data_IF_262625222581
#
_entry.id   IF_262625222581
#
_cell.length_a   1.000
_cell.length_b   1.000
_cell.length_c   1.000
_cell.angle_alpha   90.00
_cell.angle_beta   90.00
_cell.angle_gamma   90.00
#
_symmetry.space_group_name_H-M   'P 1'
#
loop_
_entity.id
_entity.type
_entity.pdbx_description
1 polymer ?
#
# COMPACT_ATOMS: atom_id res chain seq x y z
N UNK A 1 17.51 -15.29 -9.47
CA UNK A 1 16.56 -14.61 -9.39
C UNK A 1 15.50 -14.57 -7.90
N UNK A 2 15.87 -14.61 -6.61
CA UNK A 2 15.17 -15.39 -5.82
C UNK A 2 13.37 -14.56 -5.77
N UNK A 3 12.77 -15.48 -5.94
CA UNK A 3 11.28 -14.83 -6.17
C UNK A 3 10.95 -14.24 -4.79
N UNK A 4 10.12 -12.66 -5.13
CA UNK A 4 9.02 -11.94 -3.98
C UNK A 4 8.32 -12.62 -3.50
N UNK A 5 8.02 -13.43 -2.41
CA UNK A 5 7.25 -13.95 -1.63
C UNK A 5 5.89 -13.07 -1.37
N UNK A 6 4.74 -13.63 -2.25
CA UNK A 6 3.68 -12.96 -2.17
C UNK A 6 2.66 -14.06 -1.60
N UNK A 7 2.03 -13.62 -0.61
CA UNK A 7 0.92 -14.33 0.12
C UNK A 7 -0.70 -13.14 0.02
N UNK A 8 -1.48 -13.98 -0.75
CA UNK A 8 -2.80 -13.58 -1.23
C UNK A 8 -3.70 -13.80 -0.11
N UNK A 9 -4.63 -13.09 0.40
CA UNK A 9 -5.76 -13.26 1.16
C UNK A 9 -6.67 -13.17 0.77
N UNK A 10 -7.72 -14.01 0.87
CA UNK A 10 -9.17 -13.16 1.20
C UNK A 10 -9.36 -12.73 2.49
N UNK A 11 -10.96 -12.30 2.29
CA UNK A 11 -11.33 -11.64 3.85
C UNK A 11 -11.29 -12.30 4.56
N UNK A 12 -11.85 -13.41 4.94
CA UNK A 12 -11.72 -14.27 6.00
C UNK A 12 -10.60 -14.86 6.47
N UNK A 13 -9.51 -15.19 5.43
CA UNK A 13 -8.22 -15.45 5.63
C UNK A 13 -6.97 -14.01 6.01
N UNK A 14 -7.46 -12.85 5.81
CA UNK A 14 -6.65 -11.98 6.46
C UNK A 14 -6.11 -11.80 7.97
N UNK A 15 -4.81 -11.61 7.88
CA UNK A 15 -3.95 -11.46 9.10
C UNK A 15 -4.61 -10.31 9.76
N UNK A 16 -4.99 -9.53 9.08
CA UNK A 16 -5.44 -7.95 9.65
C UNK A 16 -6.91 -7.32 8.90
N UNK A 17 -7.81 -7.19 10.21
CA UNK A 17 -9.03 -6.82 9.08
C UNK A 17 -9.32 -5.17 9.96
N UNK A 18 -10.01 -4.32 9.14
CA UNK A 18 -9.97 -3.01 10.24
C UNK A 18 -11.70 -3.07 9.52
N UNK A 19 -12.24 -3.08 10.77
CA UNK A 19 -13.63 -2.00 10.68
C UNK A 19 -14.03 -0.51 10.82
N UNK A 20 -14.97 -0.15 10.38
CA UNK A 20 -15.07 1.31 10.84
C UNK A 20 -16.64 1.19 10.71
N UNK A 21 -17.33 1.17 11.85
CA UNK A 21 -18.82 1.29 12.14
C UNK A 21 -19.22 2.79 12.42
N UNK A 22 -19.94 3.50 12.05
CA UNK A 22 -20.20 4.71 11.90
C UNK A 22 -21.86 4.90 12.37
N UNK A 23 -22.87 5.32 13.32
CA UNK A 23 -23.76 5.29 13.94
C UNK A 23 -24.18 7.02 13.70
N UNK A 24 -25.40 7.10 12.71
CA UNK A 24 -25.67 8.84 12.80
C UNK A 24 -27.25 8.89 13.42
N UNK A 25 -27.65 9.59 13.83
CA UNK A 25 -29.03 10.09 14.40
C UNK A 25 -29.25 11.29 14.04
N UNK A 26 -30.20 12.01 13.52
CA UNK A 26 -30.14 13.31 13.15
C UNK A 26 -31.25 13.56 14.48
N UNK A 27 -31.67 12.44 15.24
CA UNK A 27 -32.79 12.75 16.56
C UNK A 27 -31.95 12.72 18.13
N UNK A 28 -32.35 13.56 18.48
CA UNK A 28 -31.29 13.40 20.23
C UNK A 28 -31.66 11.66 20.74
N UNK A 29 -32.90 11.16 20.44
CA UNK A 29 -33.48 9.90 21.11
C UNK A 29 -33.35 9.07 20.03
N UNK A 30 -32.27 9.29 19.15
CA UNK A 30 -31.87 8.56 18.11
C UNK A 30 -33.30 7.13 17.68
N UNK A 31 -34.06 8.31 17.38
CA UNK A 31 -35.40 7.17 16.52
C UNK A 31 -35.53 6.63 15.38
N UNK A 32 -34.07 7.58 14.70
CA UNK A 32 -34.21 7.17 13.35
C UNK A 32 -32.63 7.33 12.90
N UNK A 33 -31.78 6.31 12.74
CA UNK A 33 -30.46 5.57 13.05
C UNK A 33 -30.22 5.16 10.71
N UNK A 34 -29.33 5.78 10.67
CA UNK A 34 -28.50 5.18 9.87
C UNK A 34 -26.82 4.71 9.69
N UNK A 35 -26.17 4.13 9.51
CA UNK A 35 -24.96 3.24 9.61
C UNK A 35 -24.42 3.31 8.57
N UNK A 36 -23.10 3.55 8.33
CA UNK A 36 -22.23 3.38 7.48
C UNK A 36 -21.45 2.29 8.09
N UNK A 37 -21.04 1.15 7.08
CA UNK A 37 -20.11 0.30 7.64
C UNK A 37 -19.04 -0.30 6.65
N UNK A 38 -18.06 -0.27 7.50
CA UNK A 38 -16.78 -0.18 5.59
C UNK A 38 -16.29 -1.42 6.75
N UNK A 39 -15.69 -2.27 5.94
CA UNK A 39 -14.57 -3.42 6.12
C UNK A 39 -13.34 -3.19 4.74
N UNK A 40 -12.10 -3.09 5.82
CA UNK A 40 -10.82 -3.56 4.68
C UNK A 40 -10.64 -4.72 5.55
N UNK A 41 -9.34 -5.46 5.00
CA UNK A 41 -8.53 -6.20 5.14
C UNK A 41 -7.45 -6.26 4.22
N UNK A 42 -6.22 -6.79 4.59
CA UNK A 42 -4.76 -7.07 3.25
C UNK A 42 -5.52 -8.05 2.62
N UNK A 43 -5.30 -7.61 1.75
CA UNK A 43 -5.55 -8.42 0.28
C UNK A 43 -4.43 -9.48 0.04
N UNK A 44 -2.91 -8.44 0.32
CA UNK A 44 -1.89 -8.75 -0.10
C UNK A 44 -0.67 -8.40 0.40
N UNK A 45 0.07 -9.22 1.20
CA UNK A 45 1.30 -9.16 1.65
C UNK A 45 2.84 -9.73 0.26
N UNK A 46 3.42 -8.63 0.47
CA UNK A 46 4.63 -8.95 -0.60
C UNK A 46 6.33 -8.62 0.09
N UNK A 47 7.11 -9.63 0.49
CA UNK A 47 8.12 -9.41 0.73
C UNK A 47 9.30 -8.88 -0.02
N UNK A 48 9.88 -7.76 -0.40
CA UNK A 48 10.92 -7.32 -1.37
C UNK A 48 12.12 -7.32 -0.62
N UNK A 49 13.51 -7.92 -1.52
CA UNK A 49 14.08 -7.18 -0.77
C UNK A 49 14.25 -5.45 -1.37
N UNK A 50 15.44 -4.48 -0.52
CA UNK A 50 15.23 -3.37 -0.40
C UNK A 50 15.60 -2.59 -2.10
N UNK A 51 16.91 -3.79 -2.48
CA UNK A 51 17.08 -3.29 -4.41
C UNK A 51 15.85 -3.63 -5.05
N UNK A 52 14.73 -4.28 -4.55
CA UNK A 52 13.81 -4.93 -5.91
C UNK A 52 12.79 -4.13 -5.24
N UNK A 53 12.48 -3.07 -3.66
CA UNK A 53 11.29 -2.02 -3.44
C UNK A 53 11.81 -0.84 -4.26
N UNK A 54 13.03 -0.38 -4.61
CA UNK A 54 13.11 0.65 -5.06
C UNK A 54 13.86 0.63 -7.02
N UNK A 55 13.31 1.18 -8.59
CA UNK A 55 13.58 0.75 -9.32
C UNK A 55 14.45 2.61 -9.65
N UNK A 56 15.16 2.12 -10.32
CA UNK A 56 16.25 3.15 -10.88
C UNK A 56 15.35 3.70 -12.52
N UNK A 57 14.79 5.20 -12.20
CA UNK A 57 13.99 5.86 -12.66
C UNK A 57 14.78 5.99 -14.53
N UNK A 58 14.16 5.99 -15.57
CA UNK A 58 14.93 6.10 -16.71
C UNK A 58 14.30 6.81 -17.21
N UNK A 59 15.13 7.76 -18.67
CA UNK A 59 14.47 8.39 -19.18
C UNK A 59 13.51 8.10 -20.17
N UNK A 60 12.99 8.94 -20.58
CA UNK A 60 11.68 8.71 -21.39
C UNK A 60 12.48 8.44 -22.95
N UNK A 61 12.06 7.56 -23.58
CA UNK A 61 12.54 6.86 -25.00
C UNK A 61 14.40 7.06 -24.95
N UNK A 62 14.93 6.98 -24.03
CA UNK A 62 16.75 6.74 -24.26
C UNK A 62 16.67 5.36 -23.22
N UNK A 63 18.03 4.23 -23.43
CA UNK A 63 18.72 3.52 -23.12
C UNK A 63 19.62 4.19 -21.68
N UNK A 64 19.36 5.40 -21.18
CA UNK A 64 20.09 6.02 -20.22
C UNK A 64 18.72 6.49 -18.87
N UNK A 65 19.27 6.24 -17.47
CA UNK A 65 18.87 6.23 -16.52
C UNK A 65 18.88 7.45 -16.11
N UNK A 66 17.60 8.27 -15.63
CA UNK A 66 17.88 10.04 -14.77
C UNK A 66 18.49 10.20 -14.03
N UNK A 67 19.23 11.15 -13.82
CA UNK A 67 20.37 11.91 -12.61
C UNK A 67 19.53 12.84 -11.60
N UNK A 68 19.75 12.68 -10.65
CA UNK A 68 19.47 14.02 -9.73
C UNK A 68 19.90 15.31 -10.47
N UNK A 69 19.83 16.35 -10.10
CA UNK A 69 21.30 17.56 -9.58
C UNK A 69 22.34 16.93 -9.58
N UNK A 70 22.51 16.49 -8.29
CA UNK A 70 23.45 16.07 -7.71
C UNK A 70 24.50 15.20 -8.23
N UNK A 71 24.05 14.17 -9.43
CA UNK A 71 24.51 13.39 -10.28
C UNK A 71 24.20 12.20 -9.93
N UNK A 72 23.18 11.73 -8.81
CA UNK A 72 23.04 10.51 -8.59
C UNK A 72 21.90 10.25 -9.19
N UNK A 73 22.02 8.56 -9.36
CA UNK A 73 20.72 7.91 -10.31
C UNK A 73 19.12 8.12 -9.42
N UNK A 74 18.41 8.73 -10.05
CA UNK A 74 17.14 9.09 -9.50
C UNK A 74 16.29 7.75 -9.12
N UNK A 75 15.63 7.41 -8.01
CA UNK A 75 15.47 6.07 -7.25
C UNK A 75 13.80 6.47 -7.20
N UNK A 76 12.91 5.29 -8.04
CA UNK A 76 11.73 5.17 -8.02
C UNK A 76 11.40 4.26 -7.14
N UNK A 77 10.11 4.63 -6.56
CA UNK A 77 9.30 3.49 -6.14
C UNK A 77 8.05 2.87 -7.00
N UNK A 78 8.18 1.79 -7.74
CA UNK A 78 7.03 1.19 -8.43
C UNK A 78 5.89 0.48 -7.66
N UNK A 79 6.09 0.22 -5.97
CA UNK A 79 5.15 0.03 -5.18
C UNK A 79 4.18 1.44 -4.88
N UNK A 80 4.91 2.44 -4.83
CA UNK A 80 4.36 3.69 -4.38
C UNK A 80 2.72 4.30 -4.49
N UNK A 81 1.85 3.89 -4.05
CA UNK A 81 0.52 4.27 -4.34
C UNK A 81 -0.34 5.02 -3.10
N UNK A 82 -1.28 5.77 -3.21
CA UNK A 82 -1.94 6.12 -1.51
C UNK A 82 -2.88 4.47 -1.22
N UNK A 83 -2.94 4.00 -1.75
CA UNK A 83 -3.23 2.31 -0.99
C UNK A 83 -2.52 1.14 -0.48
N UNK A 84 -1.02 1.60 -0.67
CA UNK A 84 -0.28 0.85 0.13
C UNK A 84 0.89 1.70 1.21
N UNK A 85 0.58 0.63 2.13
CA UNK A 85 1.51 1.01 2.68
C UNK A 85 2.40 -0.26 2.94
N UNK A 86 3.46 0.45 3.57
CA UNK A 86 5.07 -0.25 3.68
C UNK A 86 5.53 -0.10 5.18
N UNK A 87 6.15 -1.20 6.07
CA UNK A 87 6.71 -0.98 6.75
C UNK A 87 8.41 -1.26 6.30
N UNK A 88 9.04 -0.70 7.05
CA UNK A 88 10.97 -1.11 6.37
C UNK A 88 11.44 -1.29 7.83
N UNK A 89 11.38 -2.95 7.34
CA UNK A 89 12.31 -3.59 8.42
C UNK A 89 13.61 -3.34 8.34
N UNK A 90 14.54 -2.57 9.28
CA UNK A 90 15.80 -2.41 9.80
C UNK A 90 16.27 -3.96 10.51
N UNK A 91 16.99 -4.40 9.96
CA UNK A 91 18.11 -5.84 10.41
C UNK A 91 19.06 -5.17 10.86
#
# INVERSE_FOLDING_TARGET
MENALKKNFSKNESPLVFRNFITMSYNENFTTEFYVDNEFYVSKVTKLKSNQFEAIKRKENSAFFEKSEDGKLLKINPYKSEKSFYVIIKQ
#
